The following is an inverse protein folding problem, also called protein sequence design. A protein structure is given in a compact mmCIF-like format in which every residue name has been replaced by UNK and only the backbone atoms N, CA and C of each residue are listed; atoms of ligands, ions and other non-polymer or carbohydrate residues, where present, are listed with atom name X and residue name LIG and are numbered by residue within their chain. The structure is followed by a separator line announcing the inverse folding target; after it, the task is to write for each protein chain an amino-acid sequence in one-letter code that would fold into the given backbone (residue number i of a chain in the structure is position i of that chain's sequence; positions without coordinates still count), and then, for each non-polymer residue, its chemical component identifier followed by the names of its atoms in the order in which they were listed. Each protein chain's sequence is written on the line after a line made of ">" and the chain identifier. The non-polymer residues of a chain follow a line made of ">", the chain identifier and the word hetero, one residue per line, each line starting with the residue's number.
data_IF_317882440455
#
_entry.id   IF_317882440455
#
_cell.length_a   1.000
_cell.length_b   1.000
_cell.length_c   1.000
_cell.angle_alpha   90.00
_cell.angle_beta   90.00
_cell.angle_gamma   90.00
#
_symmetry.space_group_name_H-M   'P 1'
#
loop_
_entity.id
_entity.type
_entity.pdbx_description
1 polymer ?
#
# COMPACT_ATOMS: atom_id res chain seq x y z
N UNK A 1 19.51 -4.41 16.73
CA UNK A 1 19.27 -4.74 15.47
C UNK A 1 19.18 -6.50 15.56
N UNK A 2 18.42 -6.91 14.76
CA UNK A 2 17.90 -8.69 14.63
C UNK A 2 18.96 -8.88 13.92
N UNK A 3 19.21 -10.26 13.90
CA UNK A 3 20.39 -10.72 12.93
C UNK A 3 20.14 -11.48 11.52
N UNK A 4 20.62 -11.84 10.72
CA UNK A 4 20.21 -11.94 9.34
C UNK A 4 19.34 -13.63 9.59
N UNK A 5 19.54 -14.24 10.63
CA UNK A 5 18.19 -15.25 10.44
C UNK A 5 17.13 -15.20 10.78
N UNK A 6 16.90 -14.42 11.67
CA UNK A 6 15.24 -13.76 11.87
C UNK A 6 14.84 -12.95 10.46
N UNK A 7 15.20 -12.33 9.64
CA UNK A 7 15.35 -11.73 8.74
C UNK A 7 14.58 -13.29 7.59
N UNK A 8 15.69 -14.43 7.52
CA UNK A 8 15.34 -15.40 6.66
C UNK A 8 14.58 -16.36 7.10
N UNK A 9 14.15 -16.63 8.26
CA UNK A 9 13.19 -17.45 9.09
C UNK A 9 11.71 -16.77 8.32
N UNK A 10 11.24 -15.19 9.16
CA UNK A 10 10.13 -14.69 8.48
C UNK A 10 10.14 -14.59 6.79
N UNK A 11 11.31 -14.27 6.27
CA UNK A 11 11.21 -14.34 4.85
C UNK A 11 10.51 -15.70 4.02
N UNK A 12 10.91 -16.72 4.91
CA UNK A 12 10.69 -18.49 4.54
C UNK A 12 9.27 -18.04 5.41
N UNK A 13 8.86 -18.15 6.30
CA UNK A 13 7.62 -18.09 6.53
C UNK A 13 6.18 -16.96 6.07
N UNK A 14 6.87 -15.79 5.18
CA UNK A 14 6.52 -15.23 4.44
C UNK A 14 5.51 -15.40 3.09
N UNK A 15 6.70 -16.87 2.65
CA UNK A 15 7.19 -16.93 1.64
C UNK A 15 7.36 -15.44 0.23
N UNK A 16 8.04 -14.79 1.12
CA UNK A 16 8.52 -13.64 0.17
C UNK A 16 10.44 -13.19 0.42
N UNK A 17 10.39 -12.58 -0.89
CA UNK A 17 12.06 -12.60 -0.91
C UNK A 17 12.49 -11.64 0.41
N UNK A 18 13.94 -12.10 1.15
CA UNK A 18 14.69 -11.72 2.45
C UNK A 18 14.63 -10.24 2.04
N UNK A 19 14.97 -9.65 0.66
CA UNK A 19 15.31 -8.72 0.78
C UNK A 19 14.24 -7.75 0.88
N UNK A 20 12.96 -8.18 0.70
CA UNK A 20 11.55 -7.20 0.97
C UNK A 20 11.17 -7.57 2.67
N UNK A 21 11.81 -8.56 3.30
CA UNK A 21 11.70 -8.43 5.07
C UNK A 21 12.45 -7.21 5.40
N UNK A 22 13.65 -7.21 4.95
CA UNK A 22 14.57 -6.89 5.36
C UNK A 22 14.55 -4.89 5.53
N UNK A 23 13.82 -4.95 3.94
CA UNK A 23 13.63 -3.45 3.88
C UNK A 23 12.30 -3.15 4.48
N UNK A 24 11.49 -4.02 4.94
CA UNK A 24 10.28 -3.82 5.76
C UNK A 24 10.84 -3.07 7.09
N UNK A 25 12.18 -4.10 7.74
CA UNK A 25 12.49 -3.97 9.17
C UNK A 25 12.98 -2.48 8.91
N UNK A 26 13.86 -2.03 8.02
CA UNK A 26 14.54 -0.92 7.74
C UNK A 26 13.94 0.42 7.42
N UNK A 27 12.30 0.08 6.87
CA UNK A 27 11.34 1.03 6.68
C UNK A 27 10.37 1.08 8.39
N UNK A 28 10.19 0.28 9.51
CA UNK A 28 10.03 0.39 10.48
C UNK A 28 11.17 0.93 11.63
N UNK A 29 12.15 1.08 11.32
CA UNK A 29 12.94 1.90 11.99
C UNK A 29 13.17 3.56 11.41
N UNK A 30 13.17 3.60 10.52
CA UNK A 30 13.20 4.75 9.39
C UNK A 30 12.20 5.29 10.09
N UNK A 31 11.12 4.62 9.85
CA UNK A 31 9.64 5.80 10.23
C UNK A 31 9.38 5.96 12.12
N UNK A 32 10.35 5.45 12.82
CA UNK A 32 10.49 5.41 14.06
C UNK A 32 11.69 6.69 14.22
N UNK A 33 12.84 6.67 13.37
CA UNK A 33 13.66 7.75 13.26
C UNK A 33 12.83 9.12 13.31
N UNK A 34 12.03 9.16 12.36
CA UNK A 34 11.21 10.07 11.47
C UNK A 34 10.40 10.70 12.55
N UNK A 35 9.71 9.62 12.87
CA UNK A 35 8.53 10.17 14.35
C UNK A 35 9.14 10.55 16.12
N UNK A 36 10.47 10.07 15.98
CA UNK A 36 11.27 10.58 16.82
C UNK A 36 12.05 12.72 16.59
N UNK A 37 12.27 12.68 15.73
CA UNK A 37 12.36 13.85 15.53
C UNK A 37 11.31 15.13 15.38
N UNK A 38 11.33 15.98 16.62
CA UNK A 38 10.39 16.53 16.81
C UNK A 38 9.74 17.46 15.79
N UNK A 39 10.71 18.23 14.89
CA UNK A 39 10.17 18.74 13.85
C UNK A 39 9.38 18.19 12.90
N UNK A 40 9.81 17.09 12.67
CA UNK A 40 9.56 16.39 11.41
C UNK A 40 8.48 15.56 11.59
N UNK A 41 8.08 15.16 13.46
CA UNK A 41 6.81 14.57 13.51
C UNK A 41 5.85 15.24 13.62
N UNK A 42 5.76 16.93 13.95
CA UNK A 42 5.06 18.16 13.81
C UNK A 42 4.24 18.43 12.65
N UNK A 43 5.31 18.09 11.18
CA UNK A 43 4.81 18.21 9.89
C UNK A 43 4.72 18.00 9.56
N UNK A 44 5.09 16.44 9.20
CA UNK A 44 4.64 15.03 8.26
C UNK A 44 3.94 14.53 8.49
N UNK A 45 2.99 14.11 7.95
CA UNK A 45 1.75 13.16 7.40
C UNK A 45 2.03 11.74 6.62
N UNK A 46 2.10 11.01 7.48
CA UNK A 46 2.45 9.96 6.67
C UNK A 46 0.78 9.23 5.66
N UNK A 47 1.13 9.06 4.90
CA UNK A 47 0.41 8.06 4.06
C UNK A 47 0.67 6.68 3.26
N UNK A 48 -0.50 6.58 1.88
CA UNK A 48 0.10 5.64 0.91
C UNK A 48 -0.22 4.31 1.53
N UNK A 49 0.45 3.48 0.31
CA UNK A 49 0.50 1.92 0.89
C UNK A 49 1.03 1.89 1.81
N UNK A 50 2.43 1.80 2.36
CA UNK A 50 2.97 1.87 3.18
C UNK A 50 2.18 2.05 5.22
N UNK A 51 1.83 3.18 4.65
CA UNK A 51 0.66 3.54 5.58
C UNK A 51 -0.52 2.65 5.93
N UNK A 52 -1.14 2.05 4.78
CA UNK A 52 -1.97 1.02 5.02
C UNK A 52 -1.66 -0.20 5.50
N UNK A 53 -0.53 -0.70 4.95
CA UNK A 53 0.61 -2.11 6.10
C UNK A 53 0.98 -1.47 7.14
N UNK A 54 1.43 -0.66 7.66
CA UNK A 54 1.95 -0.54 9.02
C UNK A 54 1.53 0.21 9.95
N UNK A 55 0.42 1.12 9.35
CA UNK A 55 -0.72 1.62 10.49
C UNK A 55 -2.19 1.08 10.32
N UNK A 56 -2.70 0.57 9.68
CA UNK A 56 -3.93 -0.27 9.25
C UNK A 56 -3.89 -1.60 9.76
N UNK A 57 -3.29 -2.40 8.64
CA UNK A 57 -3.35 -4.04 8.24
C UNK A 57 -1.83 -4.07 8.24
N UNK A 58 -2.07 -5.42 9.02
CA UNK A 58 -0.89 -6.11 9.53
C UNK A 58 -0.55 -7.27 7.79
N UNK A 59 -1.12 -8.05 6.96
CA UNK A 59 -1.18 -8.46 6.37
C UNK A 59 -1.63 -8.09 4.78
N UNK A 60 -1.39 -7.18 4.86
CA UNK A 60 -1.28 -6.26 3.76
C UNK A 60 -0.51 -6.32 2.49
N UNK A 61 -0.27 -5.78 1.14
CA UNK A 61 0.46 -6.49 0.35
C UNK A 61 1.92 -5.42 0.33
N UNK A 62 3.12 -5.65 0.37
CA UNK A 62 4.04 -5.15 0.48
C UNK A 62 4.17 -3.85 -0.06
N UNK A 63 4.83 -3.16 0.80
CA UNK A 63 4.52 -1.74 -0.04
C UNK A 63 6.45 -1.08 0.28
N UNK A 64 6.91 -0.31 -0.84
CA UNK A 64 8.63 -0.05 -0.69
C UNK A 64 8.99 1.18 0.15
N UNK A 65 8.35 2.17 -0.28
CA UNK A 65 8.24 3.68 -0.45
C UNK A 65 7.53 4.12 0.69
N UNK A 66 8.03 5.26 1.26
CA UNK A 66 7.42 6.36 2.43
C UNK A 66 6.65 7.29 1.81
N UNK A 67 5.29 7.19 1.70
CA UNK A 67 4.71 8.94 1.27
C UNK A 67 4.43 9.68 2.16
N UNK A 68 5.08 11.00 1.93
CA UNK A 68 4.30 11.78 3.23
C UNK A 68 3.93 13.10 2.72
N UNK A 69 2.82 13.53 3.20
CA UNK A 69 2.25 15.35 3.15
C UNK A 69 3.01 16.08 3.75
N UNK A 70 3.22 17.26 3.98
CA UNK A 70 4.29 18.43 4.36
C UNK A 70 3.29 18.79 4.57
N UNK A 71 3.30 19.66 6.39
CA UNK A 71 2.18 20.61 6.26
C UNK A 71 3.06 22.04 6.54
N UNK A 72 4.61 22.26 6.20
CA UNK A 72 5.29 23.22 6.35
C UNK A 72 6.24 22.88 5.17
N UNK A 73 6.04 23.97 4.39
CA UNK A 73 7.03 24.18 3.23
C UNK A 73 8.23 24.24 3.02
N UNK A 74 8.75 24.52 4.23
CA UNK A 74 10.20 24.34 4.71
C UNK A 74 10.91 23.67 4.89
N UNK A 75 10.24 22.52 5.36
CA UNK A 75 10.69 21.28 5.35
C UNK A 75 10.85 20.34 4.05
N UNK A 76 10.71 21.42 2.90
CA UNK A 76 11.42 20.65 1.24
C UNK A 76 12.64 21.14 1.24
N UNK A 77 12.98 22.18 2.07
CA UNK A 77 14.42 23.04 1.04
C UNK A 77 15.37 21.54 1.73
N UNK A 78 16.03 21.89 0.66
CA UNK A 78 17.47 21.05 0.59
C UNK A 78 18.03 20.90 2.30
N UNK A 79 18.48 22.45 2.72
CA UNK A 79 19.33 22.69 4.10
C UNK A 79 18.62 21.47 5.24
N UNK A 80 17.54 21.75 5.27
CA UNK A 80 16.86 21.05 6.08
C UNK A 80 16.80 19.37 6.01
N UNK A 81 15.87 19.20 4.37
CA UNK A 81 16.45 17.79 4.70
C UNK A 81 17.42 17.02 5.02
N UNK A 82 18.63 17.94 4.64
CA UNK A 82 20.35 17.35 4.93
C UNK A 82 20.40 17.28 6.50
N UNK A 83 19.64 17.62 7.46
CA UNK A 83 20.17 18.19 8.19
C UNK A 83 18.97 17.26 9.63
N UNK A 84 18.46 17.18 8.84
CA UNK A 84 16.75 16.43 9.76
C UNK A 84 17.35 15.08 8.84
N UNK A 85 17.73 14.55 8.20
CA UNK A 85 18.14 12.96 8.10
C UNK A 85 19.40 12.77 8.45
N UNK A 86 20.15 13.67 8.65
CA UNK A 86 21.79 13.53 9.58
C UNK A 86 21.45 12.41 10.81
N UNK A 87 20.16 13.63 11.79
CA UNK A 87 19.96 13.23 13.04
C UNK A 87 18.69 12.37 13.03
N UNK A 88 18.13 11.89 12.04
CA UNK A 88 17.18 10.71 12.05
C UNK A 88 18.41 9.29 11.73
N UNK A 89 19.47 9.90 11.27
CA UNK A 89 19.91 8.51 10.71
C UNK A 89 21.25 8.27 12.29
N UNK A 90 21.42 9.45 12.97
CA UNK A 90 22.52 8.70 14.17
C UNK A 90 21.48 7.81 14.67
N UNK A 91 19.88 9.09 14.95
CA UNK A 91 19.33 7.84 16.02
C UNK A 91 19.08 6.51 16.15
N UNK A 92 18.55 6.71 14.20
CA UNK A 92 18.43 5.00 13.79
C UNK A 92 19.62 3.86 14.36
N UNK A 93 20.76 4.72 14.32
CA UNK A 93 21.98 3.81 14.62
C UNK A 93 21.91 3.90 15.88
N UNK A 94 21.85 4.85 16.82
CA UNK A 94 21.64 4.30 18.50
C UNK A 94 21.10 3.46 18.64
N UNK A 95 19.79 3.57 18.33
CA UNK A 95 18.81 2.56 18.65
C UNK A 95 18.69 0.92 18.22
N UNK A 96 19.24 1.06 16.45
CA UNK A 96 18.96 -0.37 16.20
C UNK A 96 20.28 -0.90 15.25
N UNK A 97 21.36 0.01 15.52
CA UNK A 97 22.55 -0.04 14.62
C UNK A 97 22.25 -0.37 13.53
N UNK A 98 21.20 0.15 12.49
CA UNK A 98 21.28 0.08 10.66
C UNK A 98 21.78 1.46 10.61
N UNK A 99 22.58 0.84 9.48
CA UNK A 99 23.67 2.10 9.33
C UNK A 99 22.73 2.75 7.98
N UNK A 100 22.69 4.23 8.17
CA UNK A 100 22.40 4.72 6.63
C UNK A 100 23.40 5.91 6.73
N UNK A 101 23.87 5.64 5.56
CA UNK A 101 25.43 6.85 5.28
C UNK A 101 24.25 7.47 4.57
N UNK A 102 25.08 8.92 5.41
CA UNK A 102 24.56 10.69 5.28
C UNK A 102 24.89 11.04 3.37
N UNK A 103 26.43 10.61 3.53
CA UNK A 103 26.93 11.11 2.38
C UNK A 103 26.05 10.52 0.95
N UNK A 104 25.98 9.49 1.10
CA UNK A 104 25.05 8.81 -0.25
C UNK A 104 23.14 9.30 0.17
N UNK A 105 22.70 9.79 0.31
CA UNK A 105 21.61 10.10 0.68
C UNK A 105 21.43 11.09 -0.83
N UNK A 106 20.66 10.85 -1.58
CA UNK A 106 20.20 11.86 -2.55
C UNK A 106 18.65 12.79 -2.15
N UNK A 107 18.71 13.77 -2.28
CA UNK A 107 17.33 14.98 -2.18
C UNK A 107 17.38 15.69 -3.10
N UNK A 108 15.78 15.35 -3.72
CA UNK A 108 15.34 16.23 -5.24
C UNK A 108 14.37 16.68 -4.94
N UNK A 109 14.42 18.06 -5.38
CA UNK A 109 13.24 19.07 -5.20
C UNK A 109 12.20 19.51 -6.39
N UNK A 110 11.33 18.84 -6.71
CA UNK A 110 10.81 18.91 -8.07
C UNK A 110 9.32 19.82 -7.55
N UNK A 111 9.13 21.11 -9.04
CA UNK A 111 8.09 21.99 -8.93
C UNK A 111 7.20 21.55 -10.17
N UNK A 112 5.92 21.13 -9.51
CA UNK A 112 5.02 20.98 -11.11
C UNK A 112 4.47 22.55 -11.63
N UNK A 113 4.07 22.12 -13.19
CA UNK A 113 3.57 23.27 -13.87
C UNK A 113 2.89 23.70 -13.03
N UNK A 114 1.84 23.39 -12.10
CA UNK A 114 0.86 24.12 -11.02
C UNK A 114 1.39 25.25 -10.20
N UNK A 115 2.74 24.97 -9.63
CA UNK A 115 3.62 25.73 -8.90
C UNK A 115 3.64 25.05 -7.63
N UNK A 116 3.12 23.61 -7.35
CA UNK A 116 3.15 22.79 -6.22
C UNK A 116 4.42 22.22 -6.37
N UNK A 117 5.11 22.38 -5.19
CA UNK A 117 6.20 21.55 -4.97
C UNK A 117 6.07 19.93 -4.53
N UNK A 118 7.05 19.55 -4.50
CA UNK A 118 7.32 17.77 -3.94
C UNK A 118 8.61 17.59 -4.14
N UNK A 119 9.60 16.46 -3.31
CA UNK A 119 10.55 16.16 -2.88
C UNK A 119 10.62 14.61 -2.81
N UNK A 120 11.73 14.19 -3.16
CA UNK A 120 12.31 13.10 -3.49
C UNK A 120 13.46 12.75 -2.52
N UNK A 121 13.48 11.33 -1.55
CA UNK A 121 14.36 11.50 -0.76
C UNK A 121 14.78 9.90 -0.89
N UNK A 122 16.30 9.81 -1.23
CA UNK A 122 16.83 8.40 -1.34
C UNK A 122 17.67 7.45 -0.27
N UNK A 123 17.29 7.31 0.59
CA UNK A 123 17.95 6.67 2.13
C UNK A 123 18.55 5.40 1.67
N UNK A 124 20.01 5.19 1.27
CA UNK A 124 20.53 4.11 1.23
C UNK A 124 20.92 3.35 2.53
N UNK A 125 20.70 1.98 2.81
CA UNK A 125 21.12 1.49 3.77
C UNK A 125 21.98 0.47 4.03
N UNK A 126 22.26 -0.31 5.56
CA UNK A 126 23.04 -1.12 5.91
C UNK A 126 22.46 -1.44 6.49
N UNK A 127 22.12 -2.79 6.61
CA UNK A 127 20.80 -3.89 7.67
C UNK A 127 21.50 -5.18 7.77
N UNK A 128 20.72 -5.43 8.60
CA UNK A 128 20.81 -6.94 8.69
C UNK A 128 20.99 -8.34 7.77
N UNK A 129 21.17 -8.18 6.70
CA UNK A 129 21.76 -9.06 5.72
C UNK A 129 23.09 -8.74 5.54
N UNK A 130 23.66 -7.42 6.09
CA UNK A 130 25.30 -7.05 5.58
C UNK A 130 25.87 -7.25 3.75
N UNK A 131 24.63 -6.95 2.99
CA UNK A 131 25.26 -6.54 1.76
C UNK A 131 26.31 -6.10 1.15
N UNK A 132 27.62 -6.77 1.02
CA UNK A 132 28.54 -5.77 -0.43
C UNK A 132 28.04 -5.43 -1.52
N UNK A 133 28.17 -4.39 -2.22
CA UNK A 133 28.41 -4.06 -3.35
C UNK A 133 27.39 -2.41 -3.26
N UNK A 134 26.31 -2.48 -3.91
CA UNK A 134 25.28 -1.38 -3.89
C UNK A 134 24.24 -2.10 -2.98
N UNK A 135 24.50 -0.42 -2.22
CA UNK A 135 23.45 -0.58 -1.26
C UNK A 135 21.90 -0.44 -1.27
N UNK A 136 20.99 -1.24 -0.58
CA UNK A 136 19.61 -1.37 -0.87
C UNK A 136 19.35 0.37 -0.75
N UNK A 137 18.04 0.75 -1.05
CA UNK A 137 17.57 1.78 -0.89
C UNK A 137 16.13 1.92 -0.59
N UNK A 138 15.82 2.77 0.37
CA UNK A 138 14.27 3.74 0.15
C UNK A 138 14.26 5.05 -0.33
N UNK A 139 12.85 5.00 -0.71
CA UNK A 139 12.43 5.85 -1.48
C UNK A 139 11.48 6.30 -0.86
N UNK A 140 11.70 8.22 -0.36
CA UNK A 140 10.57 8.93 0.23
C UNK A 140 9.82 9.56 -0.54
N UNK A 141 8.92 10.03 -0.73
CA UNK A 141 7.95 10.76 -1.69
C UNK A 141 7.28 12.06 -0.53
N UNK A 142 7.94 13.37 -0.77
CA UNK A 142 7.59 14.23 -0.02
C UNK A 142 6.49 15.12 -0.80
N UNK A 143 5.61 15.54 -0.50
CA UNK A 143 4.67 16.94 -1.33
C UNK A 143 4.09 17.30 -0.19
N UNK A 144 3.92 18.90 -0.83
CA UNK A 144 3.06 20.19 -0.01
C UNK A 144 1.87 20.58 -0.90
N UNK A 145 1.69 19.20 -2.21
CA UNK A 145 0.46 19.85 -3.11
C UNK A 145 -0.42 18.65 -3.12
N UNK A 146 -1.10 18.81 -1.74
CA UNK A 146 -2.18 17.69 -1.25
C UNK A 146 -3.30 18.61 -0.09
N UNK A 147 -4.34 18.53 -0.55
CA UNK A 147 -4.85 18.86 0.15
C UNK A 147 -5.75 17.53 0.86
N UNK A 148 -5.41 18.14 3.00
CA UNK A 148 -6.06 17.00 3.63
C UNK A 148 -7.15 17.62 4.38
N UNK A 149 -7.87 16.84 4.22
CA UNK A 149 -9.72 17.01 4.29
C UNK A 149 -10.17 16.64 5.79
N UNK A 150 -9.02 15.73 6.26
CA UNK A 150 -9.36 14.89 7.39
C UNK A 150 -8.70 15.21 8.53
N UNK A 151 -8.64 15.43 9.94
CA UNK A 151 -7.80 15.80 10.57
C UNK A 151 -6.61 14.45 10.81
N UNK A 152 -5.23 14.29 10.89
CA UNK A 152 -4.59 13.63 10.61
C UNK A 152 -4.36 12.51 11.88
N UNK A 153 -4.43 11.37 12.41
CA UNK A 153 -4.24 10.46 13.31
C UNK A 153 -3.35 9.76 13.84
N UNK A 154 -3.01 9.93 15.14
CA UNK A 154 -1.79 8.78 15.35
C UNK A 154 -2.63 7.46 15.78
N UNK A 155 -1.44 6.50 15.05
CA UNK A 155 -1.56 5.31 14.91
C UNK A 155 -0.53 4.66 15.48
N UNK A 156 -0.30 3.17 15.95
CA UNK A 156 0.45 2.58 16.69
C UNK A 156 1.23 1.77 15.33
N UNK A 157 2.10 1.46 14.99
CA UNK A 157 2.91 0.80 13.70
C UNK A 157 3.33 -0.22 13.99
N UNK A 158 3.03 -1.24 12.99
CA UNK A 158 3.67 -2.88 13.40
C UNK A 158 4.69 -2.74 12.26
N UNK A 159 5.41 -3.26 13.60
CA UNK A 159 6.92 -3.75 13.24
C UNK A 159 7.31 -5.17 14.21
N UNK A 160 7.03 -6.23 13.23
CA UNK A 160 6.88 -7.63 13.69
C UNK A 160 8.23 -8.05 13.78
N UNK A 161 9.12 -7.55 14.53
CA UNK A 161 10.69 -7.76 14.96
C UNK A 161 11.00 -7.93 16.09
N UNK A 162 11.68 -8.72 16.58
CA UNK A 162 12.34 -8.85 18.11
C UNK A 162 12.78 -7.74 18.68
N UNK A 163 13.66 -6.36 17.96
CA UNK A 163 14.18 -5.38 18.29
C UNK A 163 12.98 -3.86 18.17
N UNK A 164 11.57 -4.48 18.34
CA UNK A 164 10.72 -3.15 18.18
C UNK A 164 11.07 -1.89 19.04
N UNK A 165 11.21 -1.07 18.87
CA UNK A 165 11.49 0.21 19.80
C UNK A 165 10.54 0.01 21.37
N UNK A 166 11.08 0.28 22.35
CA UNK A 166 10.62 0.43 23.95
C UNK A 166 9.24 1.24 23.82
N UNK A 167 8.22 1.48 23.77
CA UNK A 167 7.09 2.25 23.95
C UNK A 167 6.48 1.94 22.44
N UNK A 168 7.14 1.11 21.44
CA UNK A 168 6.30 1.18 19.80
C UNK A 168 6.70 2.57 18.91
N UNK A 169 6.11 2.00 18.05
CA UNK A 169 6.57 3.05 16.74
C UNK A 169 5.25 4.17 17.20
N UNK A 170 4.85 5.53 17.15
CA UNK A 170 3.80 5.92 16.81
C UNK A 170 3.79 6.78 15.70
N UNK A 171 2.85 6.42 14.33
CA UNK A 171 3.15 7.42 13.47
C UNK A 171 1.71 7.98 12.79
N UNK A 172 1.76 9.87 12.92
CA UNK A 172 0.96 10.64 12.43
C UNK A 172 0.64 10.27 10.93
N UNK A 173 -0.58 9.93 10.70
CA UNK A 173 -0.65 9.42 9.38
C UNK A 173 -2.29 10.07 8.86
N UNK A 174 -3.00 10.05 7.59
CA UNK A 174 -3.93 9.92 7.31
C UNK A 174 -5.32 9.58 8.17
N UNK A 175 -6.47 9.64 8.19
CA UNK A 175 -7.18 8.81 8.75
C UNK A 175 -7.84 8.04 7.44
N UNK A 176 -8.17 7.39 8.09
CA UNK A 176 -8.55 5.50 6.96
C UNK A 176 -9.56 5.94 5.65
N UNK A 177 -10.29 6.80 6.11
CA UNK A 177 -11.21 7.00 5.18
C UNK A 177 -11.22 8.55 3.77
N UNK A 178 -9.68 9.44 4.57
CA UNK A 178 -9.01 9.81 3.82
C UNK A 178 -7.96 8.52 2.48
N UNK A 179 -7.66 7.60 2.98
CA UNK A 179 -6.68 6.56 2.74
C UNK A 179 -7.55 6.56 1.58
N UNK A 180 -8.84 5.86 2.09
CA UNK A 180 -9.89 4.82 0.48
C UNK A 180 -9.86 5.90 0.01
N UNK A 181 -10.69 7.09 0.23
CA UNK A 181 -10.64 7.90 -0.98
C UNK A 181 -9.31 8.34 -1.32
N UNK A 182 -8.47 8.88 -1.22
CA UNK A 182 -7.17 9.08 -2.11
C UNK A 182 -6.85 7.75 -3.17
N UNK A 183 -7.30 6.42 -2.64
CA UNK A 183 -6.70 5.78 -3.50
C UNK A 183 -7.93 5.25 -4.51
N UNK A 184 -9.38 5.94 -4.53
CA UNK A 184 -9.95 5.78 -5.35
C UNK A 184 -9.38 6.69 -6.83
N UNK A 185 -9.23 8.04 -5.83
CA UNK A 185 -8.67 9.18 -6.80
C UNK A 185 -7.38 9.00 -7.21
N UNK A 186 -6.79 8.45 -6.82
CA UNK A 186 -5.50 7.87 -7.37
C UNK A 186 -5.55 6.95 -8.78
N UNK A 187 -6.87 5.69 -8.26
CA UNK A 187 -6.88 5.09 -9.77
C UNK A 187 -7.62 5.82 -10.72
N UNK A 188 -8.70 6.67 -10.47
CA UNK A 188 -9.21 7.58 -11.76
C UNK A 188 -8.22 8.48 -12.59
N UNK A 189 -7.17 8.68 -11.67
CA UNK A 189 -6.30 9.79 -12.16
C UNK A 189 -4.73 8.89 -13.34
N UNK A 190 -4.54 7.79 -12.15
CA UNK A 190 -2.87 7.33 -12.97
C UNK A 190 -3.41 5.69 -12.88
N UNK A 191 -4.49 4.71 -13.13
CA UNK A 191 -5.01 3.80 -13.42
C UNK A 191 -3.92 2.82 -13.04
N UNK A 192 -3.22 2.71 -11.85
CA UNK A 192 -2.25 1.77 -11.62
C UNK A 192 -2.77 0.47 -11.10
N UNK A 193 -2.33 -0.67 -11.41
CA UNK A 193 -2.71 -2.23 -10.77
C UNK A 193 -2.74 -1.86 -9.09
N UNK A 194 -1.51 -1.54 -8.57
CA UNK A 194 -1.71 -1.22 -6.87
C UNK A 194 -3.16 -0.98 -6.20
N UNK A 195 -3.76 0.36 -7.22
CA UNK A 195 -4.94 1.62 -6.66
C UNK A 195 -5.97 0.59 -6.76
N UNK A 196 -6.62 -0.10 -8.03
CA UNK A 196 -7.31 -1.44 -7.87
C UNK A 196 -7.41 -2.74 -6.60
N UNK A 197 -5.98 -2.68 -6.71
CA UNK A 197 -6.01 -3.59 -5.63
C UNK A 197 -6.41 -4.01 -4.28
N UNK A 198 -5.66 -1.90 -3.84
CA UNK A 198 -5.77 -1.39 -2.67
C UNK A 198 -7.24 -1.07 -2.09
N UNK A 199 -7.91 0.04 -3.40
CA UNK A 199 -9.75 -0.01 -3.09
C UNK A 199 -10.71 -1.32 -3.22
N UNK A 200 -10.32 -2.32 -3.84
CA UNK A 200 -10.88 -3.77 -3.55
C UNK A 200 -10.74 -4.03 -1.93
N UNK A 201 -9.64 -4.29 -1.89
CA UNK A 201 -9.18 -4.85 -0.37
C UNK A 201 -10.24 -4.03 0.78
N UNK A 202 -9.49 -2.51 0.61
CA UNK A 202 -10.50 -1.63 1.54
C UNK A 202 -11.92 -1.66 1.61
N UNK A 203 -12.80 -2.10 0.19
CA UNK A 203 -13.91 -2.18 0.13
C UNK A 203 -14.76 -3.62 0.59
N UNK A 204 -13.38 -4.57 0.52
CA UNK A 204 -14.07 -6.26 1.01
C UNK A 204 -13.81 -6.37 2.65
N UNK A 205 -13.18 -5.41 3.18
CA UNK A 205 -13.11 -4.90 4.82
C UNK A 205 -13.98 -4.27 5.62
N UNK A 206 -15.50 -5.52 5.56
CA UNK A 206 -16.41 -4.95 5.71
C UNK A 206 -16.84 -4.40 7.08
N UNK A 207 -16.32 -4.91 8.29
CA UNK A 207 -15.96 -4.27 9.55
C UNK A 207 -15.46 -2.92 9.45
N UNK A 208 -14.49 -2.46 8.71
CA UNK A 208 -14.00 -1.13 8.67
C UNK A 208 -13.99 -0.23 7.74
N UNK A 209 -14.99 -0.94 6.73
CA UNK A 209 -15.72 0.33 5.44
C UNK A 209 -15.85 1.43 6.11
N UNK A 210 -15.89 2.40 6.01
CA UNK A 210 -16.11 3.61 6.48
C UNK A 210 -17.15 3.93 5.60
N UNK A 211 -18.26 5.22 6.09
CA UNK A 211 -19.43 6.06 5.60
C UNK A 211 -19.55 6.12 3.80
N UNK A 212 -20.23 5.89 3.22
CA UNK A 212 -19.86 6.10 1.93
C UNK A 212 -20.31 7.50 1.85
N UNK A 213 -21.07 8.71 2.23
CA UNK A 213 -20.93 9.55 2.34
C UNK A 213 -19.83 10.44 2.92
N UNK A 214 -19.08 9.84 3.78
CA UNK A 214 -17.91 10.65 4.26
C UNK A 214 -17.20 10.37 2.92
N UNK A 215 -16.23 9.06 2.71
CA UNK A 215 -15.63 8.55 1.46
C UNK A 215 -15.90 9.27 0.20
N UNK A 216 -17.24 9.49 -0.13
CA UNK A 216 -17.69 10.57 -1.13
C UNK A 216 -17.12 11.90 -1.00
N UNK A 217 -17.08 12.80 0.32
CA UNK A 217 -17.11 13.85 0.49
C UNK A 217 -15.81 14.52 0.26
N UNK A 218 -14.85 13.35 0.77
CA UNK A 218 -13.42 13.66 0.75
C UNK A 218 -13.03 13.38 -0.51
N UNK A 219 -13.69 12.26 -1.26
CA UNK A 219 -13.12 12.50 -2.85
C UNK A 219 -13.65 13.77 -3.70
N UNK A 220 -14.75 14.41 -3.37
CA UNK A 220 -14.76 15.28 -4.12
C UNK A 220 -14.06 16.26 -3.86
N UNK A 221 -13.65 16.61 -3.18
CA UNK A 221 -12.82 17.71 -2.36
C UNK A 221 -11.29 17.64 -2.72
N UNK A 222 -10.61 16.28 -2.68
CA UNK A 222 -9.52 15.93 -3.38
C UNK A 222 -9.24 16.27 -4.63
N UNK A 223 -10.38 15.32 -5.81
CA UNK A 223 -10.28 15.74 -6.66
C UNK A 223 -10.82 16.78 -7.72
N UNK A 224 -11.41 18.22 -6.38
CA UNK A 224 -11.79 19.50 -6.85
C UNK A 224 -10.48 20.24 -6.67
N UNK A 225 -9.79 20.01 -5.36
CA UNK A 225 -8.21 20.54 -5.51
C UNK A 225 -7.18 19.88 -6.25
N UNK A 226 -7.41 18.67 -7.22
CA UNK A 226 -6.56 18.36 -8.40
C UNK A 226 -6.91 19.03 -9.54
N UNK A 227 -8.39 19.28 -9.38
CA UNK A 227 -8.75 20.09 -10.95
C UNK A 227 -9.29 18.69 -11.62
N UNK A 228 -9.04 17.60 -11.31
CA UNK A 228 -9.98 16.56 -11.88
C UNK A 228 -11.35 16.11 -11.84
N UNK A 229 -11.84 15.43 -12.55
CA UNK A 229 -13.18 14.88 -12.56
C UNK A 229 -12.84 13.63 -11.52
N UNK A 230 -14.26 13.29 -10.58
CA UNK A 230 -14.48 12.21 -10.04
C UNK A 230 -14.53 10.86 -10.99
N UNK A 231 -13.98 10.14 -10.11
CA UNK A 231 -13.61 8.62 -11.03
C UNK A 231 -15.21 8.41 -11.09
N UNK A 232 -15.60 7.40 -11.95
CA UNK A 232 -16.51 6.63 -12.23
C UNK A 232 -16.61 5.22 -12.39
N UNK A 233 -17.30 4.29 -12.58
CA UNK A 233 -16.84 3.00 -13.64
C UNK A 233 -16.89 3.53 -15.14
N UNK A 234 -17.65 3.89 -15.73
CA UNK A 234 -17.71 4.19 -17.16
C UNK A 234 -15.98 4.93 -17.49
N UNK A 235 -15.33 6.34 -16.55
CA UNK A 235 -14.15 6.51 -16.80
C UNK A 235 -13.12 5.40 -16.78
N UNK A 236 -12.94 4.37 -15.82
CA UNK A 236 -12.57 3.11 -15.51
C UNK A 236 -12.22 2.33 -16.76
N UNK A 237 -13.12 2.18 -16.67
CA UNK A 237 -14.01 0.63 -17.89
C UNK A 237 -13.02 1.36 -19.59
N UNK A 238 -12.60 2.64 -19.61
CA UNK A 238 -11.38 2.61 -20.84
C UNK A 238 -10.00 2.18 -20.48
N UNK A 239 -9.65 2.24 -18.99
CA UNK A 239 -8.00 1.79 -18.56
C UNK A 239 -7.98 0.03 -18.42
N UNK A 240 -9.24 -0.43 -18.62
CA UNK A 240 -8.87 -1.72 -18.07
C UNK A 240 -7.88 -2.48 -18.56
N UNK A 241 -7.38 -2.68 -20.27
CA UNK A 241 -6.55 -3.21 -20.49
C UNK A 241 -5.05 -2.59 -20.70
N UNK A 242 -4.52 -1.26 -19.86
CA UNK A 242 -3.76 -0.94 -19.07
C UNK A 242 -3.52 -1.38 -17.79
N UNK A 243 -4.46 -1.66 -17.00
CA UNK A 243 -4.11 -2.32 -15.74
C UNK A 243 -3.87 -3.55 -16.00
N UNK A 244 -4.57 -4.86 -17.01
CA UNK A 244 -4.42 -5.49 -17.35
C UNK A 244 -3.05 -5.97 -17.47
N UNK A 245 -2.12 -5.21 -18.42
CA UNK A 245 -1.22 -5.36 -18.95
C UNK A 245 0.40 -5.06 -17.66
N UNK A 246 -0.38 -4.26 -16.90
CA UNK A 246 0.61 -4.33 -15.73
C UNK A 246 0.44 -5.00 -14.64
N UNK A 247 -0.12 -5.52 -14.51
CA UNK A 247 -0.96 -6.13 -13.36
C UNK A 247 0.50 -7.47 -12.82
N UNK A 248 1.20 -7.99 -13.82
CA UNK A 248 1.90 -8.56 -12.87
C UNK A 248 3.07 -8.11 -12.50
N UNK A 249 3.85 -6.84 -13.29
CA UNK A 249 4.80 -6.66 -13.11
C UNK A 249 4.54 -5.07 -12.08
N UNK A 250 3.34 -4.72 -11.74
CA UNK A 250 3.34 -3.80 -10.52
C UNK A 250 2.77 -4.17 -8.80
N UNK A 251 2.52 -5.55 -9.10
CA UNK A 251 2.18 -6.42 -7.90
C UNK A 251 2.78 -8.00 -7.65
N UNK A 252 3.47 -8.60 -8.90
CA UNK A 252 3.72 -10.11 -8.64
C UNK A 252 4.63 -10.15 -7.51
N UNK A 253 5.55 -9.18 -7.18
CA UNK A 253 6.82 -9.25 -6.33
C UNK A 253 6.60 -8.65 -5.09
N UNK A 254 5.28 -7.99 -4.77
CA UNK A 254 4.58 -7.65 -3.48
C UNK A 254 3.49 -8.34 -2.88
N UNK A 255 3.49 -9.70 -3.64
CA UNK A 255 2.77 -10.70 -2.72
C UNK A 255 2.77 -12.01 -3.40
N UNK A 256 2.71 -13.40 -2.14
CA UNK A 256 3.31 -14.19 -2.35
C UNK A 256 2.23 -15.12 -3.79
N UNK A 257 1.51 -15.03 -3.73
CA UNK A 257 0.71 -15.18 -4.99
C UNK A 257 -0.15 -14.09 -6.52
N UNK A 258 0.52 -14.01 -7.14
CA UNK A 258 -0.52 -13.00 -7.80
C UNK A 258 -1.89 -13.65 -7.95
N UNK A 259 -3.02 -12.66 -7.39
CA UNK A 259 -4.46 -13.00 -8.05
C UNK A 259 -4.88 -12.52 -8.97
N UNK A 260 -5.88 -13.54 -9.88
CA UNK A 260 -6.26 -13.01 -11.24
C UNK A 260 -6.94 -11.50 -10.97
N UNK A 261 -6.59 -10.46 -11.89
CA UNK A 261 -6.83 -9.23 -12.14
C UNK A 261 -8.79 -9.46 -12.11
N UNK A 262 -9.38 -10.08 -12.93
CA UNK A 262 -10.99 -10.33 -13.03
C UNK A 262 -11.45 -10.43 -11.76
N UNK A 263 -10.82 -11.03 -10.57
CA UNK A 263 -11.60 -11.38 -9.17
C UNK A 263 -11.86 -9.83 -8.27
N UNK A 264 -11.03 -8.63 -9.03
CA UNK A 264 -10.59 -7.33 -7.85
C UNK A 264 -11.36 -6.47 -8.99
N UNK A 265 -11.27 -6.43 -10.77
CA UNK A 265 -12.19 -5.92 -11.35
C UNK A 265 -13.48 -6.37 -11.52
N UNK A 266 -14.26 -7.44 -11.47
CA UNK A 266 -15.43 -7.90 -11.12
C UNK A 266 -16.35 -7.22 -9.66
N UNK A 267 -15.28 -6.88 -9.16
CA UNK A 267 -16.12 -5.98 -7.38
C UNK A 267 -16.12 -4.61 -8.08
N UNK A 268 -15.81 -3.31 -8.83
CA UNK A 268 -15.53 -2.17 -8.94
C UNK A 268 -16.92 -1.65 -9.27
N UNK A 269 -17.76 -2.47 -9.86
CA UNK A 269 -19.65 -1.61 -10.21
C UNK A 269 -20.00 -1.86 -8.92
N UNK A 270 -19.68 -2.99 -7.56
CA UNK A 270 -20.24 -2.61 -6.23
C UNK A 270 -19.44 -1.60 -5.03
N UNK A 271 -18.62 -1.49 -5.57
CA UNK A 271 -17.69 -0.23 -4.82
C UNK A 271 -18.23 0.96 -5.81
N UNK A 272 -18.76 1.59 -7.04
CA UNK A 272 -19.20 2.51 -6.97
C UNK A 272 -20.82 2.71 -6.75
N UNK A 273 -21.54 1.38 -6.92
CA UNK A 273 -22.80 1.60 -6.13
C UNK A 273 -22.60 1.97 -5.04
N UNK A 274 -21.59 1.71 -3.76
CA UNK A 274 -21.75 1.76 -2.36
C UNK A 274 -21.04 3.63 -2.40
N UNK A 275 -20.22 3.49 -3.31
CA UNK A 275 -20.34 5.04 -2.97
C UNK A 275 -20.96 6.32 -3.45
N UNK A 276 -22.06 5.63 -4.61
CA UNK A 276 -22.93 6.53 -5.01
C UNK A 276 -23.80 6.53 -4.11
N UNK A 277 -25.10 5.56 -3.83
CA UNK A 277 -26.14 5.20 -2.98
C UNK A 277 -26.02 5.03 -1.87
N UNK A 278 -24.73 4.41 -0.98
CA UNK A 278 -24.63 4.23 0.14
C UNK A 278 -25.54 2.82 0.66
N UNK A 279 -25.61 2.18 -0.17
CA UNK A 279 -25.80 0.92 -0.58
C UNK A 279 -24.69 -0.11 0.17
N UNK A 280 -25.10 -0.48 1.57
CA UNK A 280 -23.61 -1.43 1.68
C UNK A 280 -24.34 -2.91 1.01
N UNK A 281 -22.95 -3.40 0.43
CA UNK A 281 -23.27 -5.31 -0.02
C UNK A 281 -23.56 -6.04 0.73
N UNK A 282 -24.80 -6.71 0.58
CA UNK A 282 -25.63 -8.14 1.07
C UNK A 282 -24.56 -8.83 2.02
N UNK A 283 -24.56 -8.63 2.58
CA UNK A 283 -23.91 -9.30 4.08
C UNK A 283 -24.37 -10.66 3.57
N UNK A 284 -22.99 -12.10 2.73
CA UNK A 284 -23.26 -13.15 3.09
C UNK A 284 -23.33 -13.78 4.84
N UNK A 285 -24.02 -15.05 5.14
CA UNK A 285 -24.46 -16.20 6.07
C UNK A 285 -22.88 -15.86 6.44
N UNK A 286 -22.75 -15.86 8.07
CA UNK A 286 -21.24 -16.45 8.27
C UNK A 286 -21.23 -18.05 8.52
N UNK A 287 -19.90 -18.36 8.04
CA UNK A 287 -20.01 -20.13 8.33
C UNK A 287 -20.35 -20.64 9.02
N UNK A 288 -20.80 -22.34 8.83
CA UNK A 288 -21.70 -22.89 9.86
C UNK A 288 -20.69 -22.64 11.46
N UNK A 289 -21.13 -22.67 12.57
CA UNK A 289 -20.18 -22.72 13.79
C UNK A 289 -20.79 -24.15 14.22
N UNK A 290 -19.81 -24.69 14.97
CA UNK A 290 -20.36 -25.54 16.24
C UNK A 290 -20.99 -24.84 17.13
N UNK A 291 -21.73 -25.84 18.33
CA UNK A 291 -22.44 -25.02 18.79
C UNK A 291 -21.59 -24.64 20.49
N UNK A 292 -20.06 -24.87 19.78
CA UNK A 292 -19.29 -24.37 21.22
C UNK A 292 -17.83 -23.57 20.35
N UNK A 293 -18.26 -23.03 19.55
CA UNK A 293 -17.16 -22.49 18.65
C UNK A 293 -17.18 -21.17 18.46
N UNK A 294 -16.48 -20.04 19.05
CA UNK A 294 -16.09 -19.07 18.80
C UNK A 294 -14.91 -18.14 17.72
N UNK A 295 -15.22 -16.86 17.05
CA UNK A 295 -14.60 -16.70 15.86
C UNK A 295 -13.33 -16.09 16.76
N UNK A 296 -12.36 -16.74 15.84
CA UNK A 296 -10.95 -16.12 16.68
C UNK A 296 -10.31 -15.06 14.88
N UNK A 297 -9.72 -13.75 15.98
CA UNK A 297 -9.09 -12.62 14.75
C UNK A 297 -8.60 -12.39 15.41
N UNK A 298 -7.36 -13.31 15.22
CA UNK A 298 -5.62 -12.96 16.02
C UNK A 298 -5.26 -12.00 15.39
N UNK A 299 -4.78 -10.80 15.97
CA UNK A 299 -3.11 -10.08 15.35
C UNK A 299 -2.18 -11.11 14.93
N UNK A 300 -1.09 -10.74 14.35
CA UNK A 300 0.20 -12.28 14.04
C UNK A 300 0.55 -12.25 14.67
N UNK A 301 0.88 -10.83 15.55
CA UNK A 301 1.96 -11.15 16.92
C UNK A 301 1.67 -11.77 17.90
N UNK A 302 0.47 -11.50 18.23
CA UNK A 302 -0.33 -12.93 19.16
C UNK A 302 -0.29 -14.11 19.02
N UNK A 303 -0.25 -14.36 17.71
CA UNK A 303 -0.28 -16.05 17.38
C UNK A 303 1.17 -16.48 17.51
N UNK A 304 2.04 -15.99 16.94
CA UNK A 304 3.82 -15.81 17.34
C UNK A 304 3.95 -16.25 18.48
N UNK A 305 3.60 -15.51 19.44
CA UNK A 305 3.47 -15.50 20.99
C UNK A 305 3.27 -16.61 22.16
N UNK A 306 1.70 -17.14 21.18
CA UNK A 306 0.95 -18.44 21.85
C UNK A 306 1.65 -19.23 21.33
N UNK A 307 3.33 -19.52 20.97
CA UNK A 307 3.92 -20.84 20.80
C UNK A 307 2.92 -21.44 19.79
N UNK A 308 1.70 -21.40 18.97
CA UNK A 308 0.79 -21.92 17.86
C UNK A 308 1.61 -21.88 16.05
N UNK A 309 2.42 -23.78 16.85
CA UNK A 309 3.07 -23.77 15.57
C UNK A 309 2.07 -23.74 14.44
N UNK A 310 2.52 -23.49 13.08
CA UNK A 310 2.10 -23.20 11.93
C UNK A 310 1.59 -21.49 11.95
N UNK A 311 2.23 -20.53 12.46
CA UNK A 311 1.76 -19.63 12.27
C UNK A 311 2.57 -18.84 10.71
N UNK A 312 3.16 -19.64 9.90
CA UNK A 312 3.57 -19.53 8.62
C UNK A 312 2.49 -19.91 8.18
N UNK A 313 1.61 -20.83 8.24
CA UNK A 313 0.40 -21.42 7.26
C UNK A 313 -0.76 -20.58 7.43
N UNK A 314 -1.12 -20.05 8.45
CA UNK A 314 -1.83 -19.39 8.89
C UNK A 314 -2.05 -17.81 7.86
N UNK A 315 -0.91 -17.49 7.85
CA UNK A 315 -0.55 -16.14 7.10
C UNK A 315 -0.77 -16.38 5.32
N UNK A 316 -0.21 -17.55 5.35
CA UNK A 316 -0.61 -18.05 3.80
C UNK A 316 -2.53 -18.16 4.04
N UNK A 317 -2.71 -18.58 4.45
CA UNK A 317 -4.19 -18.89 4.50
C UNK A 317 -5.63 -18.04 4.23
N UNK A 318 -4.99 -16.79 5.73
CA UNK A 318 -5.57 -14.99 5.34
C UNK A 318 -5.50 -14.75 3.64
N UNK A 319 -4.37 -14.66 3.34
CA UNK A 319 -3.95 -13.87 2.35
C UNK A 319 -4.96 -14.54 1.18
N UNK A 320 -4.37 -16.26 1.06
CA UNK A 320 -5.75 -16.81 -0.07
C UNK A 320 -6.98 -16.52 0.24
N UNK A 321 -7.62 -16.29 1.59
CA UNK A 321 -9.33 -15.92 1.35
C UNK A 321 -9.23 -14.36 1.55
N UNK A 322 -8.48 -13.86 1.80
CA UNK A 322 -8.61 -12.12 1.70
C UNK A 322 -9.04 -12.26 -0.01
N UNK A 323 -8.02 -12.92 -0.71
CA UNK A 323 -7.74 -12.88 -2.10
C UNK A 323 -8.48 -13.65 -2.90
N UNK A 324 -9.61 -14.42 -2.28
CA UNK A 324 -10.59 -15.00 -3.22
C UNK A 324 -9.79 -16.60 -3.77
N UNK A 325 -9.15 -17.13 -2.79
CA UNK A 325 -8.13 -17.73 -3.81
C UNK A 325 -8.43 -19.30 -2.78
N UNK A 326 -8.12 -20.35 -3.49
CA UNK A 326 -8.17 -21.71 -3.10
C UNK A 326 -6.98 -21.98 -2.73
N UNK A 327 -6.43 -23.02 -1.68
CA UNK A 327 -5.79 -23.53 -1.00
C UNK A 327 -5.81 -25.23 -1.24
N UNK A 328 -4.45 -25.58 -1.33
CA UNK A 328 -4.52 -26.79 -0.94
C UNK A 328 -3.61 -26.94 0.57
N UNK A 329 -4.29 -28.12 1.07
CA UNK A 329 -4.11 -27.90 2.51
C UNK A 329 -3.93 -29.68 2.37
N UNK A 330 -2.55 -29.80 3.00
CA UNK A 330 -2.32 -31.06 3.26
C UNK A 330 -2.45 -31.12 4.76
N UNK A 331 -3.11 -32.29 5.22
CA UNK A 331 -4.48 -32.50 5.80
C UNK A 331 -3.83 -34.11 6.14
N UNK A 332 -3.49 -34.82 7.45
CA UNK A 332 -3.80 -36.30 7.87
C UNK A 332 -3.29 -36.94 6.46
N UNK A 333 -2.07 -37.25 5.94
CA UNK A 333 -1.28 -37.54 4.80
C UNK A 333 -2.64 -37.79 3.59
N UNK A 334 -2.87 -36.66 3.11
CA UNK A 334 -3.67 -36.01 1.85
C UNK A 334 -3.74 -34.65 1.47
N UNK A 335 -3.96 -34.65 0.48
CA UNK A 335 -3.81 -33.21 -0.20
C UNK A 335 -5.62 -32.88 -0.86
N UNK A 336 -6.20 -31.58 0.02
CA UNK A 336 -7.48 -31.29 -0.36
C UNK A 336 -7.17 -29.76 -0.38
N UNK A 337 -8.12 -29.74 -1.72
CA UNK A 337 -8.06 -27.91 -1.97
C UNK A 337 -9.56 -27.40 -0.81
N UNK A 338 -9.39 -26.76 -1.04
CA UNK A 338 -10.23 -25.97 0.22
C UNK A 338 -10.14 -24.30 -0.22
N UNK A 339 -11.99 -24.26 0.31
CA UNK A 339 -11.54 -22.26 0.01
C UNK A 339 -12.06 -21.88 1.70
N UNK A 340 -10.87 -20.92 2.16
CA UNK A 340 -10.97 -20.74 3.22
C UNK A 340 -11.61 -19.93 3.66
N UNK A 341 -12.49 -19.71 5.36
CA UNK A 341 -13.11 -18.83 5.68
C UNK A 341 -13.09 -17.90 6.89
N UNK A 342 -12.72 -19.00 7.66
CA UNK A 342 -12.84 -18.41 9.42
C UNK A 342 -11.35 -19.20 10.36
N UNK A 343 -11.36 -18.78 10.82
CA UNK A 343 -10.60 -19.41 12.21
C UNK A 343 -11.58 -19.27 13.55
N UNK A 344 -11.92 -20.72 13.91
CA UNK A 344 -12.58 -21.18 15.51
C UNK A 344 -11.92 -21.38 16.57
N UNK A 345 -11.89 -20.92 17.75
CA UNK A 345 -11.56 -21.53 18.68
C UNK A 345 -12.86 -22.20 19.31
N UNK A 346 -12.41 -23.73 19.98
CA UNK A 346 -13.32 -24.38 20.77
C UNK A 346 -13.13 -24.40 22.11
N UNK A 347 -13.90 -25.36 22.97
CA UNK A 347 -13.73 -24.60 24.01
C UNK A 347 -12.84 -25.37 25.13
N UNK A 348 -12.25 -26.51 23.99
CA UNK A 348 -11.17 -26.97 24.85
C UNK A 348 -9.95 -26.00 24.31
N UNK A 349 -9.60 -24.91 23.75
CA UNK A 349 -8.57 -24.10 23.51
C UNK A 349 -8.14 -24.64 21.62
N UNK A 350 -8.73 -25.69 21.17
CA UNK A 350 -8.24 -25.74 20.16
C UNK A 350 -8.79 -24.84 18.73
N UNK A 351 -7.73 -24.32 18.19
CA UNK A 351 -8.11 -23.81 17.03
C UNK A 351 -8.36 -24.46 15.48
N UNK A 352 -9.21 -24.19 14.86
CA UNK A 352 -10.03 -24.93 13.85
C UNK A 352 -9.95 -23.86 13.06
N UNK A 353 -9.20 -24.55 11.58
CA UNK A 353 -9.89 -23.73 10.16
C UNK A 353 -11.12 -24.24 9.59
N UNK A 354 -12.11 -23.33 9.61
CA UNK A 354 -13.24 -23.69 8.72
C UNK A 354 -12.98 -23.13 7.16
N UNK A 355 -13.46 -24.11 6.48
CA UNK A 355 -13.15 -24.15 5.30
C UNK A 355 -14.21 -25.02 4.44
N UNK A 356 -14.55 -24.57 3.05
CA UNK A 356 -15.36 -25.19 2.00
C UNK A 356 -14.23 -26.31 1.10
N UNK A 357 -14.67 -27.51 0.95
CA UNK A 357 -14.07 -28.29 0.64
C UNK A 357 -14.27 -27.87 -1.44
N UNK A 358 -13.39 -27.37 -2.28
CA UNK A 358 -13.69 -27.05 -3.50
C UNK A 358 -14.21 -28.45 -4.52
N UNK A 359 -13.79 -29.28 -3.97
CA UNK A 359 -14.60 -30.51 -4.95
C UNK A 359 -16.02 -31.06 -4.67
N UNK A 360 -16.68 -30.85 -3.46
CA UNK A 360 -17.52 -31.16 -2.77
C UNK A 360 -18.47 -30.37 -2.42
N UNK A 361 -18.32 -29.40 -2.61
CA UNK A 361 -19.03 -28.21 -1.82
C UNK A 361 -19.05 -28.11 -0.19
N UNK A 362 -18.75 -29.27 0.31
CA UNK A 362 -19.10 -29.36 1.74
C UNK A 362 -17.78 -28.18 2.87
N UNK A 363 -18.98 -28.27 3.70
CA UNK A 363 -18.24 -27.33 4.85
C UNK A 363 -17.72 -28.69 6.25
N UNK A 364 -15.82 -27.76 6.44
CA UNK A 364 -15.45 -28.59 7.09
C UNK A 364 -14.39 -27.83 7.87
N UNK A 365 -13.90 -28.38 9.47
CA UNK A 365 -13.17 -27.65 10.16
C UNK A 365 -11.66 -28.47 10.49
N UNK A 366 -10.53 -28.07 10.19
CA UNK A 366 -9.49 -28.88 10.20
C UNK A 366 -8.77 -27.87 10.96
N UNK A 367 -7.87 -28.83 12.41
CA UNK A 367 -7.50 -28.29 13.42
C UNK A 367 -5.90 -28.29 13.05
N UNK A 368 -5.72 -26.66 13.58
CA UNK A 368 -4.22 -26.35 13.15
C UNK A 368 -3.31 -26.65 13.15
N UNK A 369 -3.04 -27.36 14.69
CA UNK A 369 -2.19 -28.16 14.83
C UNK A 369 -1.72 -29.18 13.99
N UNK A 370 -2.61 -29.79 13.13
CA UNK A 370 -2.62 -30.96 12.21
C UNK A 370 -2.48 -30.87 10.72
N UNK A 371 -2.44 -29.45 10.55
CA UNK A 371 -1.85 -28.63 9.11
C UNK A 371 -0.18 -29.34 9.02
N UNK A 372 0.14 -30.50 7.99
CA UNK A 372 1.15 -30.41 7.63
C UNK A 372 1.71 -29.60 6.57
N UNK A 373 1.33 -28.77 5.33
CA UNK A 373 1.33 -27.96 4.53
C UNK A 373 0.18 -26.91 4.02
N UNK A 374 0.79 -25.85 3.52
CA UNK A 374 -0.78 -25.09 2.54
C UNK A 374 0.62 -24.28 1.77
N UNK A 375 -0.21 -24.72 0.81
CA UNK A 375 0.14 -23.90 -0.16
C UNK A 375 -1.12 -23.04 -1.46
N UNK A 376 -0.77 -21.74 -1.50
CA UNK A 376 -1.95 -21.06 -2.29
C UNK A 376 -2.12 -21.61 -3.89
N UNK A 377 -3.25 -21.36 -4.31
CA UNK A 377 -3.15 -22.09 -5.72
C UNK A 377 -4.26 -20.80 -6.60
N UNK A 378 -4.09 -20.43 -8.10
CA UNK A 378 -4.39 -19.83 -9.06
C UNK A 378 -6.06 -19.81 -9.16
N UNK A 379 -6.41 -21.40 -8.84
CA UNK A 379 -7.80 -21.20 -8.34
C UNK A 379 -8.92 -20.21 -7.51
N UNK A 380 -9.63 -19.78 -7.86
CA UNK A 380 -10.84 -18.46 -7.41
C UNK A 380 -11.90 -19.32 -6.89
N UNK A 381 -12.39 -18.96 -5.94
CA UNK A 381 -13.62 -19.37 -5.34
C UNK A 381 -14.58 -17.70 -5.09
N UNK A 382 -15.66 -17.98 -5.61
CA UNK A 382 -16.62 -17.26 -5.01
C UNK A 382 -17.27 -17.28 -3.41
N UNK A 383 -17.17 -16.79 -2.38
CA UNK A 383 -17.28 -16.84 -1.23
C UNK A 383 -18.95 -17.00 -1.10
N UNK A 384 -19.33 -18.37 -0.37
CA UNK A 384 -20.80 -18.90 -0.24
C UNK A 384 -20.84 -18.54 1.28
N UNK A 385 -20.16 -17.74 2.16
CA UNK A 385 -20.01 -17.42 3.35
C UNK A 385 -19.39 -16.02 3.49
N UNK A 386 -19.32 -14.97 4.74
CA UNK A 386 -18.70 -14.04 5.06
C UNK A 386 -17.29 -14.81 5.03
N UNK A 387 -16.20 -14.46 4.44
CA UNK A 387 -14.66 -14.53 5.03
C UNK A 387 -14.03 -13.84 5.78
N UNK A 388 -14.26 -14.24 6.89
CA UNK A 388 -13.83 -13.52 7.90
C UNK A 388 -12.25 -13.38 8.66
N UNK A 389 -11.35 -14.24 7.52
CA UNK A 389 -9.72 -14.52 7.54
C UNK A 389 -9.37 -13.24 6.48
N UNK A 390 -9.40 -12.19 7.30
CA UNK A 390 -9.44 -10.79 6.51
C UNK A 390 -8.29 -10.32 7.15
N UNK A 391 -7.31 -9.48 7.00
CA UNK A 391 -6.22 -8.81 7.55
C UNK A 391 -6.67 -8.13 8.47
N UNK A 392 -6.00 -8.55 10.05
CA UNK A 392 -6.33 -7.87 10.84
C UNK A 392 -5.75 -6.43 11.22
N UNK A 393 -6.56 -5.44 11.61
CA UNK A 393 -6.37 -4.33 12.21
C UNK A 393 -5.32 -3.91 12.88
N UNK A 394 -4.39 -2.81 12.74
CA UNK A 394 -3.29 -2.48 13.83
C UNK A 394 -4.17 -1.18 14.33
N UNK A 395 -4.45 -2.08 16.04
CA UNK A 395 -5.30 -1.34 16.51
C UNK A 395 -6.69 -0.29 16.32
N UNK A 396 -7.57 0.10 16.96
CA UNK A 396 -8.52 0.19 16.84
C UNK A 396 -8.91 1.58 16.03
N UNK A 397 -9.96 1.24 14.79
CA UNK A 397 -9.93 2.04 13.95
C UNK A 397 -11.29 3.07 14.25
N UNK A 398 -12.20 4.33 14.48
CA UNK A 398 -12.77 5.03 15.04
C UNK A 398 -13.72 5.25 13.51
N UNK A 399 -14.52 4.58 13.36
CA UNK A 399 -15.68 5.76 12.42
C UNK A 399 -16.22 7.15 12.34
N UNK A 400 -15.42 7.38 11.21
CA UNK A 400 -16.12 8.91 10.75
C UNK A 400 -17.40 9.03 10.35
N UNK A 401 -18.20 9.47 11.31
CA UNK A 401 -19.44 9.67 10.73
C UNK A 401 -19.66 10.86 10.27
N UNK A 402 -19.11 12.12 10.58
CA UNK A 402 -19.24 13.26 9.13
C UNK A 402 -17.75 13.64 8.99
N UNK A 403 -17.89 14.31 8.29
CA UNK A 403 -16.44 14.91 7.77
C UNK A 403 -16.19 16.16 8.87
N UNK A 404 -15.28 16.59 9.13
CA UNK A 404 -15.38 18.67 9.99
C UNK A 404 -15.26 19.34 8.27
N UNK A 405 -16.20 20.32 9.34
CA UNK A 405 -16.68 21.38 8.27
C UNK A 405 -15.47 22.09 7.63
N UNK A 406 -15.25 21.87 6.07
CA UNK A 406 -14.09 22.28 6.02
C UNK A 406 -13.37 23.84 6.26
N UNK A 407 -14.42 24.84 6.80
CA UNK A 407 -14.11 25.94 7.29
C UNK A 407 -12.92 26.28 8.34
N UNK A 408 -12.75 25.14 9.39
CA UNK A 408 -11.15 25.36 9.97
C UNK A 408 -10.22 24.58 9.65
N UNK A 409 -9.95 23.47 8.62
CA UNK A 409 -8.64 22.61 8.05
C UNK A 409 -7.80 23.91 7.64
N UNK A 410 -8.72 24.11 5.70
CA UNK A 410 -8.61 24.85 4.81
C UNK A 410 -7.68 26.13 5.27
N UNK A 411 -7.45 26.92 6.34
CA UNK A 411 -7.02 28.15 7.13
C UNK A 411 -5.52 27.28 6.99
N UNK A 412 -5.39 26.60 7.54
CA UNK A 412 -4.24 26.06 8.69
C UNK A 412 -2.91 25.70 7.37
N UNK A 413 -3.08 25.34 5.93
CA UNK A 413 -2.26 24.83 4.86
C UNK A 413 -2.39 26.14 4.15
N UNK A 414 -1.39 26.99 4.14
CA UNK A 414 -1.49 27.73 2.96
C UNK A 414 -2.04 27.86 1.86
N UNK A 415 -3.30 27.37 1.56
CA UNK A 415 -3.39 27.91 0.38
C UNK A 415 -3.87 29.79 -0.31
N UNK A 416 -2.52 29.95 -0.35
CA UNK A 416 -2.23 31.57 -1.37
C UNK A 416 -3.41 31.52 -2.34
N UNK A 417 -4.19 31.93 -2.51
CA UNK A 417 -5.21 32.03 -3.77
C UNK A 417 -4.21 32.49 -4.85
N UNK A 418 -4.67 31.69 -5.71
CA UNK A 418 -3.62 32.21 -6.92
C UNK A 418 -3.87 33.90 -7.23
N UNK A 419 -2.83 34.86 -7.48
CA UNK A 419 -2.07 36.00 -7.70
C UNK A 419 -2.91 35.94 -8.97
N UNK A 420 -3.64 37.13 -9.70
CA UNK A 420 -3.95 36.92 -11.29
C UNK A 420 -2.87 36.80 -12.10
N UNK A 421 -3.34 35.93 -13.11
CA UNK A 421 -1.97 35.61 -14.30
C UNK A 421 -1.44 37.17 -15.03
N UNK A 422 -0.14 36.88 -14.50
CA UNK A 422 0.78 37.73 -15.99
C UNK A 422 1.17 36.93 -16.74
N UNK A 423 1.21 37.51 -18.00
CA UNK A 423 1.25 36.11 -19.47
C UNK A 423 3.08 36.33 -19.07
N UNK A 424 2.83 34.70 -19.58
CA UNK A 424 4.09 33.92 -19.17
C UNK A 424 5.23 34.25 -20.42
N UNK A 425 6.32 34.54 -20.30
CA UNK A 425 6.85 34.34 -21.43
C UNK A 425 7.44 33.09 -22.44
N UNK A 426 7.01 32.85 -23.28
CA UNK A 426 7.75 31.56 -24.17
C UNK A 426 8.69 31.50 -23.90
N UNK A 427 9.43 30.19 -23.61
CA UNK A 427 10.63 29.47 -23.43
C UNK A 427 11.07 28.96 -21.87
N UNK A 428 10.31 27.32 -21.68
CA UNK A 428 10.66 26.81 -20.77
C UNK A 428 11.59 25.51 -21.72
N UNK A 429 12.18 24.97 -20.87
CA UNK A 429 13.06 23.71 -21.47
C UNK A 429 12.44 22.67 -22.02
N UNK A 430 12.70 22.36 -23.00
CA UNK A 430 12.48 21.47 -23.81
C UNK A 430 12.88 20.41 -23.75
N UNK A 431 12.35 19.04 -23.53
CA UNK A 431 12.95 17.67 -23.05
C UNK A 431 13.46 16.44 -24.35
N UNK A 432 14.34 16.10 -25.10
CA UNK A 432 14.63 15.44 -26.42
C UNK A 432 14.17 14.16 -25.70
N UNK A 433 13.47 13.25 -26.36
CA UNK A 433 13.93 12.00 -25.82
C UNK A 433 13.64 11.07 -27.50
N UNK A 434 14.52 10.15 -27.44
CA UNK A 434 14.89 9.07 -28.72
C UNK A 434 14.31 7.61 -28.40
N UNK A 435 13.24 7.31 -29.38
CA UNK A 435 12.67 5.91 -28.91
C UNK A 435 13.76 4.90 -29.87
N UNK A 436 13.88 4.26 -28.39
CA UNK A 436 15.11 2.93 -28.83
C UNK A 436 14.62 1.67 -29.95
N UNK A 437 13.56 1.90 -30.38
CA UNK A 437 13.14 0.74 -31.49
C UNK A 437 13.11 1.50 -32.82
N UNK A 438 13.03 2.55 -32.55
CA UNK A 438 13.08 3.26 -34.40
C UNK A 438 13.90 5.03 -34.10
N UNK A 439 14.45 4.84 -33.30
CA UNK A 439 15.14 5.98 -33.52
C UNK A 439 14.88 7.48 -33.60
N UNK A 440 13.62 7.69 -33.83
CA UNK A 440 12.73 8.94 -34.03
C UNK A 440 12.69 9.80 -32.74
N UNK A 441 13.07 10.84 -32.76
CA UNK A 441 13.56 11.77 -31.66
C UNK A 441 11.82 12.91 -31.65
N UNK A 442 11.90 12.98 -30.32
CA UNK A 442 10.15 13.53 -29.55
C UNK A 442 11.27 14.75 -28.45
N UNK A 443 10.07 16.05 -28.68
CA UNK A 443 10.44 17.35 -27.92
C UNK A 443 9.30 16.68 -27.09
N UNK A 444 9.47 17.54 -25.85
CA UNK A 444 8.39 17.06 -24.35
C UNK A 444 8.68 17.99 -23.60
N UNK A 445 7.56 19.18 -22.93
CA UNK A 445 7.43 20.25 -22.23
C UNK A 445 8.01 20.13 -20.85
N UNK A 446 7.83 18.24 -20.92
CA UNK A 446 8.01 18.10 -19.60
C UNK A 446 9.62 16.79 -19.69
N UNK A 447 10.02 16.49 -18.65
CA UNK A 447 11.24 15.34 -18.44
C UNK A 447 10.35 13.75 -18.60
N UNK A 448 9.24 13.44 -20.01
CA UNK A 448 8.98 12.21 -19.28
C UNK A 448 8.98 11.98 -20.44
N UNK A 449 9.89 10.33 -20.50
CA UNK A 449 10.71 9.14 -21.15
C UNK A 449 9.35 8.08 -22.03
N UNK A 450 7.96 8.55 -21.61
CA UNK A 450 6.86 8.30 -22.84
C UNK A 450 6.69 8.98 -23.70
N UNK A 451 6.76 7.75 -25.19
CA UNK A 451 6.52 8.59 -26.35
C UNK A 451 4.70 7.82 -26.88
N UNK A 452 4.42 8.77 -26.75
CA UNK A 452 2.47 8.32 -27.85
C UNK A 452 3.09 7.30 -29.07
N UNK A 453 1.85 6.97 -29.41
CA UNK A 453 2.25 5.87 -30.85
C UNK A 453 2.37 7.04 -32.10
N UNK A 454 3.50 6.24 -32.63
CA UNK A 454 4.30 6.67 -33.65
C UNK A 454 4.83 5.92 -34.72
N UNK A 455 5.21 6.53 -35.78
CA UNK A 455 5.44 5.64 -37.42
C UNK A 455 6.72 6.01 -37.13
N UNK A 456 7.52 5.13 -37.35
CA UNK A 456 8.85 4.49 -37.78
C UNK A 456 9.51 5.55 -39.35
N UNK A 457 11.15 5.48 -39.39
CA UNK A 457 10.53 7.04 -40.76
C UNK A 457 10.30 5.53 -41.59
N UNK A 458 10.22 4.48 -41.63
CA UNK A 458 10.02 3.30 -42.96
C UNK A 458 8.19 3.17 -42.78
N UNK A 459 7.64 4.17 -42.33
CA UNK A 459 5.72 4.46 -42.34
C UNK A 459 5.13 3.12 -41.48
N UNK A 460 5.54 2.09 -41.27
CA UNK A 460 4.58 1.56 -40.21
C UNK A 460 4.85 2.41 -38.97
N UNK A 461 3.91 1.32 -37.92
CA UNK A 461 3.53 1.64 -37.12
C UNK A 461 4.80 1.44 -36.20
N UNK A 462 5.37 2.02 -34.81
CA UNK A 462 6.20 1.31 -34.27
C UNK A 462 6.14 1.26 -32.86
N UNK A 463 6.39 -0.01 -32.41
CA UNK A 463 6.21 -0.67 -31.35
C UNK A 463 7.05 0.05 -29.85
N UNK A 464 7.62 1.19 -30.15
CA UNK A 464 8.29 1.48 -28.73
C UNK A 464 7.56 3.00 -28.22
N UNK A 465 7.27 2.63 -27.10
CA UNK A 465 6.68 3.31 -26.02
C UNK A 465 7.63 4.35 -25.06
N UNK A 466 8.78 4.04 -24.74
CA UNK A 466 9.64 4.51 -24.36
C UNK A 466 10.39 5.40 -25.26
N UNK A 467 11.53 6.14 -24.96
CA UNK A 467 11.94 6.73 -25.20
C UNK A 467 13.27 6.83 -24.26
N UNK A 468 14.75 7.15 -24.66
CA UNK A 468 16.32 7.40 -24.38
C UNK A 468 16.31 9.22 -24.02
N UNK A 469 16.44 9.37 -23.03
CA UNK A 469 16.29 10.95 -22.72
C UNK A 469 18.00 11.55 -23.56
N UNK A 470 18.01 12.05 -24.35
CA UNK A 470 19.16 13.00 -25.30
C UNK A 470 19.37 14.04 -25.00
N UNK A 471 18.74 14.96 -24.88
CA UNK A 471 19.21 16.58 -24.10
C UNK A 471 18.26 17.20 -24.19
N UNK A 472 18.19 18.48 -23.17
CA UNK A 472 17.46 19.61 -23.05
C UNK A 472 17.77 21.23 -23.86
N UNK A 473 16.84 21.30 -24.31
CA UNK A 473 17.07 22.47 -25.24
C UNK A 473 16.46 23.74 -24.37
N UNK A 474 17.16 25.23 -24.17
CA UNK A 474 16.44 25.87 -23.53
C UNK A 474 16.00 27.39 -24.66
#
# INVERSE_FOLDING_TARGET
>A
MIDRTEILAIATDLSLSHDVVEKDHVLGWLLAGIYAHERVAAAWIFKGGTCLRKCYFETYRFSEDLDFTLTDASHLEEAFLKAAFADVAAWVYDKSGIELPVDQMRFEVFSNPRGGRSGEVRIYYIGPLGRGGSLPRIKLDLTIDELLVLPPIERPTSHPYTDMPEGGIIARCYAYEEIFAEKIRALGERSRPRDLYDVINLFRHGEFRPAAAVTRDVLKQKCGFKQIEVPTLASLSGTTEELLADWQAMLGHQLPVLPPFEIFWSVLPEVFRWLESGAEPVPLAAAPLGADEEVVRPAVGALRHEGILGSSFLEIVRFAAASRLCVDLAYQDSVRRIEPYSLRRTRAGDILLCAVRSDSGEARSYHLDRIQGVQVTNQTFAPRYTVELTPTAIGPIPPLTRPPSVSALGRTLGATRPAHRTPRPKGGPTYVFQCGVCGKKFEHSSNDSHLRVHKAPGGYTCSGRTGFFVTVKY
#
